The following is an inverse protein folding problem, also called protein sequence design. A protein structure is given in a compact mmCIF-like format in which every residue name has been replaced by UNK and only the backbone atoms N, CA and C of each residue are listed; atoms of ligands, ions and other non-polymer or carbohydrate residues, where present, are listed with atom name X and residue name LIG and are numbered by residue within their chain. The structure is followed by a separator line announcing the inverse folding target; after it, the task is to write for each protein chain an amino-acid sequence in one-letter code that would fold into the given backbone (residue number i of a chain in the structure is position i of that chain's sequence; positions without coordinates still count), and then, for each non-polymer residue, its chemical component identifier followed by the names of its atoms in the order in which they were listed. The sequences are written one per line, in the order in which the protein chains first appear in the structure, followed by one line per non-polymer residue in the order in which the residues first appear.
data_IF_289736229608
#
_entry.id   IF_289736229608
#
_cell.length_a   1.000
_cell.length_b   1.000
_cell.length_c   1.000
_cell.angle_alpha   90.00
_cell.angle_beta   90.00
_cell.angle_gamma   90.00
#
_symmetry.space_group_name_H-M   'P 1'
#
loop_
_entity.id
_entity.type
_entity.pdbx_description
1 polymer ?
#
# COMPACT_ATOMS: atom_id res chain seq x y z
N UNK A 1 4.47 -8.73 -9.28
CA UNK A 1 5.71 -7.92 -8.80
C UNK A 1 5.94 -6.71 -9.64
N UNK A 2 6.20 -6.18 -9.06
CA UNK A 2 6.45 -4.35 -9.09
C UNK A 2 8.23 -3.71 -8.58
N UNK A 3 9.11 -3.47 -8.97
CA UNK A 3 10.38 -2.93 -8.57
C UNK A 3 10.40 -1.47 -8.64
N UNK A 4 10.73 -0.57 -7.99
CA UNK A 4 11.52 0.38 -8.84
C UNK A 4 12.94 0.70 -8.06
N UNK A 5 14.05 1.08 -8.45
CA UNK A 5 15.29 1.04 -8.71
C UNK A 5 15.95 2.48 -8.55
N UNK A 6 16.88 2.85 -7.82
CA UNK A 6 17.55 4.06 -7.99
C UNK A 6 18.90 3.60 -7.83
N UNK A 7 19.63 3.97 -8.96
CA UNK A 7 21.18 3.55 -9.51
C UNK A 7 22.08 4.63 -9.52
N UNK A 8 22.88 4.34 -8.41
CA UNK A 8 23.98 5.34 -7.94
C UNK A 8 25.44 4.74 -8.79
N UNK A 9 26.36 5.56 -8.72
CA UNK A 9 27.99 5.09 -9.01
C UNK A 9 28.73 3.66 -8.48
N UNK A 10 28.15 3.74 -7.41
CA UNK A 10 28.52 2.54 -6.61
C UNK A 10 27.43 1.92 -5.70
N UNK A 11 26.39 2.34 -5.67
CA UNK A 11 24.94 1.58 -5.06
C UNK A 11 23.91 1.44 -5.98
N UNK A 12 23.50 0.65 -5.82
CA UNK A 12 21.91 0.46 -6.08
C UNK A 12 20.79 0.07 -5.07
N UNK A 13 19.57 0.50 -4.95
CA UNK A 13 18.58 0.77 -4.11
C UNK A 13 17.43 -0.17 -4.94
N UNK A 14 16.64 -1.22 -4.30
CA UNK A 14 15.73 -1.95 -5.05
C UNK A 14 14.71 -1.83 -4.29
N UNK A 15 13.51 -1.10 -4.49
CA UNK A 15 12.53 -1.35 -3.96
C UNK A 15 11.48 -2.07 -4.79
N UNK A 16 10.75 -3.76 -3.98
CA UNK A 16 10.14 -4.32 -4.39
C UNK A 16 8.79 -4.60 -3.71
N UNK A 17 8.06 -5.17 -4.89
CA UNK A 17 6.19 -5.48 -4.03
C UNK A 17 6.00 -6.90 -4.92
N UNK A 18 5.93 -7.62 -4.11
CA UNK A 18 4.96 -9.06 -4.78
C UNK A 18 4.02 -9.67 -4.14
N UNK A 19 3.02 -9.69 -4.54
CA UNK A 19 1.43 -10.03 -4.20
C UNK A 19 1.61 -11.99 -4.81
N UNK A 20 1.43 -12.08 -3.60
CA UNK A 20 1.61 -14.34 -3.95
C UNK A 20 0.35 -14.20 -4.88
N UNK A 21 -1.14 -13.73 -4.49
CA UNK A 21 -2.43 -14.14 -4.92
C UNK A 21 -3.43 -12.87 -4.73
N UNK A 22 -4.27 -12.84 -4.72
CA UNK A 22 -5.42 -11.46 -4.33
C UNK A 22 -5.79 -10.94 -3.03
N UNK A 23 -5.56 -12.07 -2.47
CA UNK A 23 -6.17 -12.26 -1.07
C UNK A 23 -5.92 -10.71 0.26
N UNK A 24 -4.17 -10.26 -0.51
CA UNK A 24 -3.53 -9.34 0.19
C UNK A 24 -4.87 -7.89 -0.22
N UNK A 25 -4.99 -7.83 -1.27
CA UNK A 25 -6.27 -6.47 -1.42
C UNK A 25 -7.23 -6.97 -1.10
N UNK A 26 -8.00 -8.21 -0.83
CA UNK A 26 -9.21 -8.24 -0.29
C UNK A 26 -8.86 -8.11 1.79
N UNK A 27 -7.60 -8.41 2.14
CA UNK A 27 -7.37 -8.24 3.49
C UNK A 27 -7.15 -6.66 3.78
N UNK A 28 -6.51 -5.91 3.24
CA UNK A 28 -6.62 -4.51 2.35
C UNK A 28 -8.06 -3.62 2.92
N UNK A 29 -9.01 -4.36 1.68
CA UNK A 29 -10.29 -3.48 1.64
C UNK A 29 -11.06 -4.21 3.40
N UNK A 30 -10.90 -5.34 3.99
CA UNK A 30 -11.64 -5.38 4.84
C UNK A 30 -11.11 -4.28 6.27
N UNK A 31 -9.86 -4.33 6.23
CA UNK A 31 -8.66 -2.84 7.23
C UNK A 31 -9.46 -1.59 6.54
N UNK A 32 -9.67 -1.18 5.67
CA UNK A 32 -10.12 -0.05 5.06
C UNK A 32 -11.47 0.32 5.76
N UNK A 33 -12.67 -0.51 5.63
CA UNK A 33 -14.21 -0.92 5.63
C UNK A 33 -14.25 -0.36 6.95
N UNK A 34 -13.13 -1.42 7.71
CA UNK A 34 -13.56 -1.26 9.49
C UNK A 34 -12.91 -0.15 9.74
N UNK A 35 -11.78 0.68 9.00
CA UNK A 35 -11.56 2.11 9.86
C UNK A 35 -12.05 3.59 9.30
N UNK A 36 -12.45 2.50 7.67
CA UNK A 36 -13.67 4.02 7.76
C UNK A 36 -15.35 3.86 8.12
N UNK A 37 -15.31 2.82 9.20
CA UNK A 37 -16.53 2.98 9.64
C UNK A 37 -16.82 4.24 10.96
N UNK A 38 -15.85 4.82 11.38
CA UNK A 38 -15.98 5.81 12.51
C UNK A 38 -15.65 7.32 11.70
N UNK A 39 -15.35 7.40 10.16
CA UNK A 39 -14.69 8.63 9.71
C UNK A 39 -15.93 9.37 9.33
N UNK A 40 -15.77 10.87 9.26
CA UNK A 40 -16.61 11.34 8.49
C UNK A 40 -16.70 11.09 7.29
N UNK A 41 -17.26 12.06 5.97
CA UNK A 41 -17.77 11.53 4.84
C UNK A 41 -16.70 12.53 4.10
N UNK A 42 -15.72 11.92 3.29
CA UNK A 42 -15.01 12.52 2.36
C UNK A 42 -14.43 11.06 1.35
N UNK A 43 -13.70 11.40 0.55
CA UNK A 43 -12.69 10.82 -0.31
C UNK A 43 -11.20 10.32 0.18
N UNK A 44 -11.13 9.15 0.43
CA UNK A 44 -10.22 8.66 1.22
C UNK A 44 -9.27 7.47 0.62
N UNK A 45 -8.15 7.64 0.75
CA UNK A 45 -6.92 6.70 0.12
C UNK A 45 -6.43 5.65 0.78
N UNK A 46 -5.51 5.00 0.34
CA UNK A 46 -4.71 3.87 1.41
C UNK A 46 -4.42 4.52 2.03
N UNK A 47 -3.10 5.86 1.46
CA UNK A 47 -2.72 6.39 2.61
C UNK A 47 -3.39 6.88 4.24
N UNK A 48 -4.27 7.46 3.94
CA UNK A 48 -5.63 7.77 5.07
C UNK A 48 -5.89 6.32 5.89
N UNK A 49 -5.70 5.19 5.37
CA UNK A 49 -6.30 4.13 6.39
C UNK A 49 -5.09 3.66 6.86
N UNK A 50 -3.39 4.35 6.18
CA UNK A 50 -2.23 3.73 6.73
C UNK A 50 -1.66 4.91 7.55
N UNK A 51 -1.98 5.77 7.85
CA UNK A 51 -1.22 6.64 8.65
C UNK A 51 -0.07 7.32 7.82
N UNK A 52 -0.40 7.69 6.54
CA UNK A 52 0.80 7.96 5.32
C UNK A 52 0.63 9.20 4.78
#
# INVERSE_FOLDING_TARGET
RHEVMFAAEREILTLSHEALDRSVFADGALAAALWAAGKPPGLYSVRDVLGL
#
